data_IF_897105394346
#
_entry.id   IF_897105394346
#
_cell.length_a   1.000
_cell.length_b   1.000
_cell.length_c   1.000
_cell.angle_alpha   90.00
_cell.angle_beta   90.00
_cell.angle_gamma   90.00
#
_symmetry.space_group_name_H-M   'P 1'
#
loop_
_entity.id
_entity.type
_entity.pdbx_description
1 polymer ?
#
# COMPACT_ATOMS: atom_id res chain seq x y z
N UNK A 1 -17.47 -5.52 -3.75
CA UNK A 1 -16.87 -5.07 -2.64
C UNK A 1 -15.87 -4.87 -2.68
N UNK A 2 -15.58 -3.15 -2.33
CA UNK A 2 -14.25 -2.73 -2.18
C UNK A 2 -12.99 -3.10 -1.63
N UNK A 3 -13.38 -3.98 -0.64
CA UNK A 3 -12.17 -4.49 0.53
C UNK A 3 -12.35 -5.69 0.62
N UNK A 4 -11.37 -6.30 -0.70
CA UNK A 4 -11.40 -8.30 -0.36
C UNK A 4 -10.25 -8.53 0.42
N UNK A 5 -11.10 -9.51 0.90
CA UNK A 5 -10.10 -10.75 1.75
C UNK A 5 -9.23 -11.42 1.21
N UNK A 6 -8.93 -11.49 -0.16
CA UNK A 6 -8.34 -12.11 -1.05
C UNK A 6 -7.16 -11.28 -1.12
N UNK A 7 -7.08 -9.71 -1.57
CA UNK A 7 -6.25 -8.49 -1.75
C UNK A 7 -5.71 -8.31 -0.57
N UNK A 8 -5.92 -8.20 0.48
CA UNK A 8 -6.11 -8.35 2.12
C UNK A 8 -4.88 -9.18 3.00
N UNK A 9 -5.16 -10.48 2.48
CA UNK A 9 -4.06 -11.91 2.28
C UNK A 9 -3.16 -11.91 1.37
N UNK A 10 -2.99 -10.76 0.10
CA UNK A 10 -1.71 -10.55 -0.08
C UNK A 10 -1.05 -9.79 0.36
N UNK A 11 -1.53 -8.34 0.79
CA UNK A 11 -0.85 -7.72 1.56
C UNK A 11 -0.20 -8.52 2.48
N UNK A 12 -1.19 -9.42 3.28
CA UNK A 12 -0.34 -9.89 4.76
C UNK A 12 0.87 -10.61 4.31
N UNK A 13 0.46 -11.53 3.23
CA UNK A 13 1.95 -12.15 2.58
C UNK A 13 3.03 -11.39 2.37
N UNK A 14 2.82 -10.76 1.99
CA UNK A 14 4.22 -9.10 1.10
C UNK A 14 4.92 -8.65 2.97
N UNK A 15 3.60 -8.87 3.80
CA UNK A 15 4.65 -8.25 5.02
C UNK A 15 5.34 -9.20 6.09
N UNK A 16 4.40 -10.76 6.10
CA UNK A 16 5.30 -11.73 6.47
C UNK A 16 6.41 -12.14 5.78
N UNK A 17 6.44 -12.09 4.17
CA UNK A 17 8.11 -12.17 3.95
C UNK A 17 8.97 -11.06 4.93
N UNK A 18 8.57 -9.98 4.40
CA UNK A 18 9.86 -8.83 5.15
C UNK A 18 10.06 -9.19 6.42
N UNK A 19 8.88 -9.66 7.45
CA UNK A 19 9.17 -9.99 8.77
C UNK A 19 10.03 -11.52 8.74
N UNK A 20 9.64 -12.33 8.12
CA UNK A 20 10.32 -13.22 8.33
C UNK A 20 11.61 -13.62 7.30
N UNK A 21 12.46 -12.78 6.23
CA UNK A 21 13.24 -12.44 6.19
C UNK A 21 14.20 -11.72 7.23
N UNK A 22 13.52 -10.47 7.54
CA UNK A 22 14.82 -9.53 7.87
C UNK A 22 14.39 -9.99 9.26
N UNK A 23 13.38 -9.89 10.59
CA UNK A 23 13.50 -10.36 11.57
C UNK A 23 13.63 -11.61 12.16
N UNK A 24 12.74 -12.44 11.89
CA UNK A 24 12.96 -13.81 12.17
C UNK A 24 14.15 -15.10 11.76
N UNK A 25 14.84 -14.29 10.45
CA UNK A 25 15.42 -15.02 9.88
C UNK A 25 15.12 -16.31 9.25
N UNK A 26 14.00 -16.89 9.00
CA UNK A 26 13.51 -17.78 8.35
C UNK A 26 14.54 -18.39 7.23
N UNK A 27 15.61 -18.30 6.99
CA UNK A 27 16.20 -18.47 5.94
C UNK A 27 17.63 -18.94 6.51
N UNK A 28 18.05 -19.29 7.57
CA UNK A 28 19.16 -19.94 7.69
C UNK A 28 19.62 -20.59 7.06
N UNK A 29 20.42 -21.09 5.93
CA UNK A 29 20.78 -21.30 4.67
C UNK A 29 22.05 -20.83 3.93
N UNK A 30 23.04 -21.65 3.68
CA UNK A 30 24.01 -20.99 2.97
C UNK A 30 23.98 -20.51 1.75
N UNK A 31 23.44 -21.43 0.77
CA UNK A 31 23.08 -20.84 -0.52
C UNK A 31 21.43 -19.59 -0.53
N UNK A 32 21.16 -18.94 -1.65
CA UNK A 32 20.33 -17.58 -1.57
C UNK A 32 19.37 -18.29 -2.32
N UNK A 33 19.74 -19.19 -3.52
CA UNK A 33 18.56 -20.39 -3.99
C UNK A 33 17.56 -21.18 -2.72
N UNK A 34 17.93 -21.79 -1.50
CA UNK A 34 18.06 -22.91 -0.47
C UNK A 34 17.21 -21.76 0.27
N UNK A 35 17.45 -20.67 0.28
CA UNK A 35 17.20 -19.78 1.01
C UNK A 35 15.41 -19.24 0.46
N UNK A 36 15.77 -18.64 -0.43
CA UNK A 36 13.95 -18.53 -1.31
C UNK A 36 13.20 -19.66 -1.23
N UNK A 37 13.65 -20.84 -1.52
CA UNK A 37 12.80 -22.11 -1.55
C UNK A 37 11.77 -22.45 0.22
N UNK A 38 12.92 -22.03 0.94
CA UNK A 38 12.75 -22.36 2.55
C UNK A 38 11.69 -21.05 2.91
N UNK A 39 11.91 -19.70 2.45
CA UNK A 39 10.77 -18.83 2.45
C UNK A 39 9.34 -18.83 1.72
N UNK A 40 9.59 -19.11 0.68
CA UNK A 40 8.58 -20.26 -0.12
C UNK A 40 7.86 -21.18 0.63
N UNK A 41 7.98 -22.15 0.77
CA UNK A 41 7.70 -23.34 1.50
C UNK A 41 7.14 -22.85 2.78
N UNK A 42 7.89 -22.06 3.65
CA UNK A 42 6.92 -21.67 5.18
C UNK A 42 6.06 -21.07 4.80
N UNK A 43 6.27 -19.40 3.79
CA UNK A 43 5.13 -18.81 3.00
C UNK A 43 3.52 -19.88 2.84
N UNK A 44 4.03 -21.00 2.11
CA UNK A 44 2.97 -22.02 1.06
C UNK A 44 2.36 -22.72 2.92
N UNK A 45 2.90 -22.86 3.26
CA UNK A 45 2.10 -23.91 4.32
C UNK A 45 1.31 -22.73 5.60
N UNK A 46 1.66 -21.80 5.48
CA UNK A 46 1.09 -20.75 6.79
C UNK A 46 0.09 -20.34 5.68
N UNK A 47 -0.19 -19.85 4.78
CA UNK A 47 -0.82 -18.73 4.04
C UNK A 47 -1.83 -19.74 2.74
N UNK A 48 -1.29 -20.90 2.06
CA UNK A 48 -2.13 -21.56 0.98
C UNK A 48 -0.79 -21.48 -0.03
N UNK A 49 -1.09 -22.24 -0.99
CA UNK A 49 -0.81 -22.28 -2.57
C UNK A 49 -0.76 -23.03 -2.75
N UNK A 50 -0.80 -22.95 -4.77
CA UNK A 50 -1.29 -23.41 -5.51
C UNK A 50 0.04 -24.02 -6.46
N UNK A 51 0.68 -24.76 -5.40
CA UNK A 51 2.13 -25.56 -6.73
C UNK A 51 1.82 -27.25 -6.71
N UNK A 52 1.42 -27.31 -8.01
CA UNK A 52 0.63 -28.96 -8.06
C UNK A 52 -0.49 -29.58 -7.53
N UNK A 53 -0.29 -29.43 -6.43
CA UNK A 53 -1.78 -30.73 -5.55
C UNK A 53 -2.58 -28.94 -4.63
N UNK A 54 -1.80 -28.29 -4.88
CA UNK A 54 -2.97 -26.98 -3.87
C UNK A 54 -2.69 -27.58 -2.27
N UNK A 55 -2.41 -26.47 -1.41
CA UNK A 55 -2.23 -26.66 -0.22
C UNK A 55 -3.18 -25.47 0.52
N UNK A 56 -3.95 -26.20 0.92
CA UNK A 56 -4.95 -25.67 1.96
C UNK A 56 -3.98 -24.41 2.89
N UNK A 57 -3.93 -23.24 3.17
CA UNK A 57 -3.08 -22.56 4.48
C UNK A 57 -4.12 -22.88 5.85
N UNK A 58 -3.61 -22.34 6.46
CA UNK A 58 -3.53 -22.14 8.24
C UNK A 58 -4.18 -20.97 8.83
N UNK A 59 -4.82 -20.11 8.00
CA UNK A 59 -4.74 -18.30 8.04
C UNK A 59 -6.23 -18.32 7.29
N UNK A 60 -7.47 -18.59 7.85
CA UNK A 60 -8.89 -17.50 7.50
C UNK A 60 -8.84 -16.63 7.78
N UNK A 61 -9.42 -15.69 6.63
CA UNK A 61 -9.86 -14.32 6.29
C UNK A 61 -11.19 -14.10 6.11
N UNK A 62 -12.03 -13.12 7.17
CA UNK A 62 -13.29 -12.44 5.95
C UNK A 62 -13.45 -11.20 6.35
N UNK A 63 -14.13 -10.79 5.89
CA UNK A 63 -14.58 -9.09 5.74
C UNK A 63 -15.71 -9.08 6.21
N UNK A 64 -16.20 -8.06 7.09
CA UNK A 64 -17.65 -7.51 6.85
C UNK A 64 -17.66 -6.67 7.87
N UNK A 65 -19.10 -6.13 8.31
CA UNK A 65 -19.56 -5.10 8.18
C UNK A 65 -19.56 -4.02 7.29
N UNK A 66 -18.81 -4.02 6.03
CA UNK A 66 -18.17 -2.89 5.55
C UNK A 66 -19.48 -1.95 5.12
N UNK A 67 -19.66 -0.37 5.50
CA UNK A 67 -20.39 0.62 5.22
C UNK A 67 -20.59 0.61 3.75
N UNK A 68 -21.33 0.82 3.43
CA UNK A 68 -21.56 1.58 2.23
C UNK A 68 -20.76 2.74 1.70
N UNK A 69 -19.74 2.88 1.30
CA UNK A 69 -18.48 3.45 1.09
C UNK A 69 -19.32 4.54 -0.22
N UNK A 70 -18.92 5.89 0.32
CA UNK A 70 -19.19 7.06 -0.64
C UNK A 70 -18.11 6.91 -1.63
N UNK A 71 -19.03 6.92 -3.09
CA UNK A 71 -18.00 6.90 -4.41
C UNK A 71 -18.18 8.37 -4.69
N UNK A 72 -16.68 8.97 -5.29
CA UNK A 72 -16.04 10.05 -5.70
C UNK A 72 -15.45 10.13 -6.86
N UNK A 73 -15.42 10.88 -8.03
CA UNK A 73 -15.24 11.01 -9.16
C UNK A 73 -13.82 11.95 -9.29
N UNK A 74 -12.88 11.69 -9.93
CA UNK A 74 -11.40 12.61 -10.12
C UNK A 74 -11.65 13.98 -10.93
N UNK A 75 -12.61 13.52 -11.53
CA UNK A 75 -13.38 14.89 -12.24
C UNK A 75 -14.62 15.58 -11.36
N UNK A 76 -15.45 16.70 -11.51
CA UNK A 76 -16.44 17.20 -10.98
C UNK A 76 -17.26 16.77 -12.03
N UNK A 77 -17.48 16.86 -12.75
CA UNK A 77 -18.58 16.16 -14.28
C UNK A 77 -18.11 15.33 -14.87
N UNK A 78 -18.69 14.41 -15.43
CA UNK A 78 -18.72 13.31 -16.56
C UNK A 78 -19.30 13.60 -17.66
N UNK A 79 -18.70 14.40 -18.52
CA UNK A 79 -19.30 14.49 -20.23
C UNK A 79 -19.49 13.46 -20.90
N UNK A 80 -20.74 13.84 -21.84
CA UNK A 80 -20.99 12.43 -22.75
C UNK A 80 -20.33 12.51 -23.56
N UNK A 81 -19.51 13.68 -24.32
CA UNK A 81 -18.64 13.90 -25.41
C UNK A 81 -17.16 14.19 -24.96
N UNK A 82 -16.20 12.97 -25.95
CA UNK A 82 -15.00 13.03 -25.62
C UNK A 82 -14.12 14.56 -25.40
N UNK A 83 -14.45 15.05 -26.28
CA UNK A 83 -14.05 16.28 -27.03
C UNK A 83 -13.99 17.43 -25.97
N UNK A 84 -15.51 17.23 -24.79
CA UNK A 84 -15.71 18.22 -23.88
C UNK A 84 -15.42 17.96 -23.06
N UNK A 85 -14.72 16.35 -22.50
CA UNK A 85 -14.16 15.90 -21.42
C UNK A 85 -12.45 16.50 -21.63
N UNK A 86 -11.86 16.46 -22.63
CA UNK A 86 -10.55 16.93 -22.86
C UNK A 86 -10.57 18.39 -22.51
N UNK A 87 -11.32 19.71 -22.95
CA UNK A 87 -11.43 21.12 -22.92
C UNK A 87 -12.00 21.11 -21.55
N UNK A 88 -12.55 20.59 -21.01
CA UNK A 88 -13.23 20.78 -19.38
C UNK A 88 -12.99 19.84 -18.28
N UNK A 89 -11.38 19.15 -18.17
CA UNK A 89 -11.31 18.22 -17.42
C UNK A 89 -10.90 19.43 -15.84
N UNK A 90 -12.22 19.64 -15.22
CA UNK A 90 -11.89 20.12 -14.00
C UNK A 90 -12.10 19.39 -13.16
N UNK A 91 -10.99 19.02 -12.56
CA UNK A 91 -10.42 18.37 -11.47
C UNK A 91 -11.29 18.27 -10.17
N UNK A 92 -11.88 17.58 -9.37
CA UNK A 92 -12.68 17.68 -8.18
C UNK A 92 -11.10 18.44 -7.33
N UNK A 93 -11.96 19.58 -6.51
CA UNK A 93 -11.24 20.21 -5.80
C UNK A 93 -10.54 19.95 -4.03
N UNK A 94 -11.21 18.15 -4.04
CA UNK A 94 -11.39 17.66 -2.81
C UNK A 94 -9.59 16.85 -3.77
N UNK A 95 -9.49 16.45 -4.97
CA UNK A 95 -8.27 15.75 -5.26
C UNK A 95 -7.96 16.30 -5.92
N UNK A 96 -7.68 17.11 -6.39
CA UNK A 96 -6.78 18.10 -7.64
C UNK A 96 -5.20 18.44 -6.64
N UNK A 97 -5.09 18.18 -5.53
CA UNK A 97 -3.90 18.52 -4.98
C UNK A 97 -3.50 17.46 -4.96
N UNK A 98 -4.48 15.92 -4.93
CA UNK A 98 -3.28 14.77 -5.14
C UNK A 98 -2.96 14.66 -6.20
N UNK A 99 -3.38 15.12 -7.20
CA UNK A 99 -3.35 14.81 -9.23
C UNK A 99 -1.94 14.04 -8.98
N UNK A 100 -0.78 14.17 -8.52
CA UNK A 100 0.05 13.30 -8.73
C UNK A 100 0.58 12.24 -8.70
N UNK A 101 -0.17 11.93 -7.45
CA UNK A 101 -0.96 10.46 -6.80
C UNK A 101 -1.93 9.83 -7.73
N UNK A 102 -2.78 10.53 -8.02
CA UNK A 102 -3.63 9.75 -8.91
C UNK A 102 -4.01 10.09 -10.12
N UNK A 103 -2.96 10.42 -10.85
CA UNK A 103 -2.97 10.45 -12.15
C UNK A 103 -3.74 9.15 -13.35
N UNK A 104 -3.23 8.03 -12.60
CA UNK A 104 -4.09 6.91 -13.21
C UNK A 104 -5.85 6.81 -13.10
N UNK A 105 -6.30 8.16 -12.54
CA UNK A 105 -7.60 8.45 -12.53
C UNK A 105 -8.35 9.83 -13.61
N UNK A 106 -7.30 9.68 -13.91
CA UNK A 106 -7.32 11.09 -14.92
C UNK A 106 -7.36 10.13 -16.22
N UNK A 107 -8.41 9.44 -16.45
CA UNK A 107 -9.02 8.67 -17.42
C UNK A 107 -10.13 9.30 -18.19
N UNK A 108 -9.74 10.20 -19.34
CA UNK A 108 -11.29 10.28 -20.30
C UNK A 108 -12.02 9.39 -21.18
N UNK A 109 -11.42 8.26 -21.33
CA UNK A 109 -11.99 7.18 -21.90
C UNK A 109 -12.87 6.24 -21.09
N UNK A 110 -12.93 6.19 -20.00
CA UNK A 110 -13.80 4.83 -19.04
C UNK A 110 -14.33 5.88 -17.80
N UNK A 111 -15.55 6.26 -17.63
CA UNK A 111 -15.66 6.69 -16.02
C UNK A 111 -15.75 5.89 -14.98
N UNK A 112 -15.48 4.70 -15.36
CA UNK A 112 -15.61 3.88 -14.05
C UNK A 112 -14.09 3.62 -13.78
N UNK A 113 -13.05 4.21 -14.15
CA UNK A 113 -11.76 4.53 -13.94
C UNK A 113 -11.55 6.07 -13.72
N UNK A 114 -12.46 6.49 -13.26
CA UNK A 114 -12.33 7.84 -12.65
C UNK A 114 -13.14 7.89 -11.18
N UNK A 115 -13.73 6.54 -11.12
CA UNK A 115 -14.49 6.83 -9.51
C UNK A 115 -13.49 6.17 -8.84
N UNK A 116 -13.14 6.92 -7.54
CA UNK A 116 -12.61 6.42 -6.12
C UNK A 116 -13.73 6.12 -4.65
N UNK A 117 -13.45 5.74 -3.71
CA UNK A 117 -13.99 5.81 -2.89
C UNK A 117 -13.31 6.94 -1.64
N UNK A 118 -14.60 7.76 -1.54
CA UNK A 118 -13.98 8.72 -0.33
C UNK A 118 -13.75 8.10 1.22
N UNK A 119 -13.29 9.45 1.89
CA UNK A 119 -12.56 8.56 3.46
C UNK A 119 -13.84 8.12 4.21
N UNK A 120 -13.66 7.81 5.64
CA UNK A 120 -14.68 6.86 6.27
C UNK A 120 -15.68 6.23 6.12
N UNK A 121 -14.93 5.20 5.37
CA UNK A 121 -15.06 3.97 5.38
C UNK A 121 -15.16 2.77 6.22
N UNK A 122 -15.67 2.19 6.82
CA UNK A 122 -15.36 1.29 8.17
C UNK A 122 -15.71 -0.41 7.56
N UNK A 123 -15.11 -1.47 8.19
CA UNK A 123 -14.88 -2.77 7.68
C UNK A 123 -14.20 -3.63 8.67
N UNK A 124 -14.99 -4.64 8.61
CA UNK A 124 -14.01 -5.33 9.78
C UNK A 124 -13.49 -6.96 9.21
N UNK A 125 -12.54 -6.71 9.95
CA UNK A 125 -11.50 -7.91 9.75
C UNK A 125 -11.61 -9.09 10.64
N UNK A 126 -12.05 -10.16 10.30
CA UNK A 126 -12.11 -11.24 11.22
C UNK A 126 -11.18 -12.73 10.73
N UNK A 127 -10.35 -13.04 11.26
CA UNK A 127 -9.38 -14.25 11.36
C UNK A 127 -9.62 -15.16 11.79
N UNK A 128 -9.26 -16.21 11.69
CA UNK A 128 -9.02 -18.04 12.30
C UNK A 128 -8.44 -18.14 11.81
N UNK A 129 -7.78 -19.11 13.08
CA UNK A 129 -6.62 -20.07 13.19
C UNK A 129 -7.05 -21.70 12.43
N UNK A 130 -6.50 -22.63 11.38
CA UNK A 130 -6.85 -23.96 11.90
C UNK A 130 -5.87 -24.75 13.04
N UNK A 131 -6.75 -24.58 14.03
CA UNK A 131 -6.34 -24.69 15.57
C UNK A 131 -5.86 -26.47 15.48
N UNK A 132 -5.65 -27.23 14.34
CA UNK A 132 -5.39 -29.01 14.52
C UNK A 132 -3.86 -28.94 13.72
N UNK A 133 -3.23 -28.10 13.20
CA UNK A 133 -2.25 -27.62 12.33
C UNK A 133 -1.25 -26.51 12.61
N UNK A 134 -2.18 -25.47 13.17
CA UNK A 134 -1.19 -24.22 13.54
C UNK A 134 -0.23 -24.29 14.42
N UNK A 135 1.17 -23.51 14.79
CA UNK A 135 1.76 -23.76 15.73
C UNK A 135 1.56 -22.32 16.50
N UNK A 136 2.23 -22.31 17.69
CA UNK A 136 2.08 -20.83 18.56
C UNK A 136 2.88 -19.65 17.96
N UNK A 137 4.13 -20.71 17.53
CA UNK A 137 4.92 -19.27 16.48
C UNK A 137 4.44 -18.70 15.19
N UNK A 138 3.49 -19.32 14.83
CA UNK A 138 2.64 -19.34 13.84
C UNK A 138 2.03 -18.28 13.90
N UNK A 139 1.22 -18.45 15.15
CA UNK A 139 0.20 -17.39 15.48
C UNK A 139 0.86 -16.04 15.60
N UNK A 140 2.22 -16.27 16.65
CA UNK A 140 2.66 -15.16 16.60
C UNK A 140 2.71 -14.39 15.27
N UNK A 141 3.94 -14.81 14.20
CA UNK A 141 3.93 -14.82 13.30
C UNK A 141 2.83 -14.16 12.44
N UNK A 142 1.67 -14.09 12.39
CA UNK A 142 0.41 -13.69 11.85
C UNK A 142 -0.04 -12.73 12.64
N UNK A 143 0.22 -12.69 14.14
CA UNK A 143 -0.32 -11.31 14.94
C UNK A 143 0.78 -10.01 14.50
N UNK A 144 2.17 -10.11 14.84
CA UNK A 144 2.84 -9.65 14.27
C UNK A 144 2.72 -9.03 13.04
N UNK A 145 2.66 -10.18 12.01
CA UNK A 145 2.37 -9.31 10.56
C UNK A 145 0.85 -8.49 10.68
N UNK A 146 -0.21 -8.90 11.32
CA UNK A 146 -1.44 -7.67 11.72
C UNK A 146 -0.65 -6.46 11.77
N UNK A 147 -0.06 -6.55 13.02
CA UNK A 147 0.61 -5.15 13.64
C UNK A 147 0.74 -4.43 12.68
N UNK A 148 2.46 -4.95 11.67
CA UNK A 148 3.02 -4.07 10.98
C UNK A 148 2.23 -3.87 9.56
N UNK A 149 1.49 -4.74 8.78
CA UNK A 149 0.19 -4.69 7.92
C UNK A 149 -1.16 -3.21 8.48
N UNK A 150 -1.37 -3.02 10.06
CA UNK A 150 -2.18 -1.61 10.12
C UNK A 150 -1.34 -0.81 10.59
N UNK A 151 -0.02 -0.64 11.09
CA UNK A 151 1.13 0.69 10.84
C UNK A 151 1.07 1.06 9.30
N UNK A 152 1.41 0.47 8.70
CA UNK A 152 2.33 0.66 7.21
C UNK A 152 1.80 0.91 6.00
N UNK A 153 0.61 -0.56 6.17
CA UNK A 153 -0.05 -1.20 5.12
C UNK A 153 -1.34 -0.57 4.49
N UNK A 154 -2.17 -0.78 3.76
CA UNK A 154 -3.05 -0.13 2.92
C UNK A 154 -4.26 -1.43 2.40
N UNK A 155 -4.91 -0.44 1.84
CA UNK A 155 -6.25 -1.15 1.10
C UNK A 155 -6.12 -0.64 -0.66
N UNK A 156 -6.48 -1.67 -1.53
CA UNK A 156 -6.71 -1.29 -2.37
C UNK A 156 -5.34 -0.71 -3.29
N UNK A 157 -5.90 0.21 -4.32
CA UNK A 157 -4.53 0.90 -5.14
C UNK A 157 -3.93 1.99 -4.28
N UNK A 158 -2.23 2.01 -5.17
CA UNK A 158 -1.42 3.15 -4.66
C UNK A 158 -1.45 3.63 -3.07
N UNK A 159 -1.19 2.02 -2.43
CA UNK A 159 -1.37 1.90 -1.12
C UNK A 159 0.31 3.19 -0.82
N UNK A 160 1.54 2.77 -1.19
CA UNK A 160 2.49 3.09 -1.38
C UNK A 160 2.86 4.82 -1.31
N UNK A 161 1.40 5.24 -2.04
CA UNK A 161 1.10 6.80 -1.83
C UNK A 161 0.34 7.56 -1.57
N UNK A 162 -0.10 6.72 -0.16
CA UNK A 162 -1.13 6.75 0.84
C UNK A 162 -2.64 7.02 0.42
N UNK A 163 -2.68 6.06 -0.61
CA UNK A 163 -4.69 5.98 -0.61
C UNK A 163 -4.66 4.49 -0.14
N UNK A 164 -5.74 4.23 0.37
CA UNK A 164 -6.48 3.12 1.14
C UNK A 164 -5.39 3.10 2.31
N UNK A 165 -5.06 3.76 3.04
CA UNK A 165 -4.24 4.17 4.64
C UNK A 165 -5.95 4.22 5.38
N UNK A 166 -5.71 3.44 6.06
CA UNK A 166 -6.54 3.26 7.47
C UNK A 166 -5.88 3.21 8.90
N UNK A 167 -6.97 3.42 9.73
CA UNK A 167 -6.99 3.25 11.18
C UNK A 167 -7.20 2.18 11.65
N UNK A 168 -6.57 1.12 12.91
CA UNK A 168 -7.55 0.13 13.01
C UNK A 168 -7.71 0.76 14.37
N UNK A 169 -9.25 1.20 14.91
CA UNK A 169 -9.69 1.83 15.90
C UNK A 169 -9.91 0.74 16.74
N UNK A 170 -10.05 -0.58 16.55
CA UNK A 170 -10.38 -1.41 17.90
C UNK A 170 -10.34 -3.19 17.23
N UNK A 171 -9.74 -3.82 18.37
CA UNK A 171 -9.28 -5.16 17.85
C UNK A 171 -8.89 -5.82 19.22
N UNK A 172 -9.58 -7.25 19.08
CA UNK A 172 -9.06 -8.67 19.98
C UNK A 172 -8.65 -8.73 20.62
N UNK A 173 -7.12 -8.04 20.27
CA UNK A 173 -5.81 -7.93 20.28
C UNK A 173 -5.25 -6.95 20.36
N UNK A 174 -5.11 -6.25 21.41
CA UNK A 174 -4.43 -5.09 21.39
C UNK A 174 -3.48 -5.01 21.08
N UNK A 175 -2.51 -5.48 21.18
CA UNK A 175 -0.81 -5.92 20.42
C UNK A 175 -0.79 -5.24 18.92
N UNK A 176 -2.05 -5.64 18.02
CA UNK A 176 -2.22 -4.80 17.13
C UNK A 176 -2.23 -3.90 16.54
N UNK A 177 -2.65 -3.26 17.70
CA UNK A 177 -3.24 -1.86 17.23
C UNK A 177 -2.45 -0.64 17.98
N UNK A 178 -1.34 -1.67 18.74
CA UNK A 178 -0.19 -0.41 19.42
C UNK A 178 0.77 0.07 18.19
N UNK A 179 0.69 1.23 17.91
CA UNK A 179 2.07 1.59 17.29
C UNK A 179 3.98 1.15 17.38
N UNK A 180 4.46 0.58 16.10
CA UNK A 180 5.26 0.05 15.91
C UNK A 180 6.10 1.25 16.45
N UNK A 181 7.53 0.74 17.63
CA UNK A 181 8.25 1.78 17.99
C UNK A 181 9.51 2.14 16.89
N UNK A 182 10.70 2.24 16.88
CA UNK A 182 11.64 2.45 16.10
C UNK A 182 12.65 1.44 16.87
N UNK A 183 12.45 1.01 17.73
CA UNK A 183 12.88 -0.49 17.77
C UNK A 183 12.40 -1.57 17.22
N UNK A 184 11.28 -1.90 17.30
CA UNK A 184 10.51 -2.50 16.66
C UNK A 184 11.01 -2.51 14.91
N UNK A 185 10.65 -1.33 14.28
CA UNK A 185 11.37 -1.20 12.73
C UNK A 185 12.74 -1.58 12.84
N UNK A 186 13.82 -1.19 13.75
CA UNK A 186 15.26 -1.61 13.53
C UNK A 186 15.51 -3.15 13.32
N UNK A 187 14.63 -3.72 14.03
CA UNK A 187 14.49 -5.32 14.53
C UNK A 187 14.25 -6.06 12.63
N UNK A 188 13.58 -5.56 11.98
CA UNK A 188 13.25 -5.66 10.86
C UNK A 188 14.20 -5.37 9.79
N UNK A 189 15.70 -4.54 10.29
CA UNK A 189 16.40 -3.67 8.87
C UNK A 189 16.04 -2.61 8.56
N UNK A 190 14.52 -1.76 9.12
CA UNK A 190 14.07 -0.33 8.35
C UNK A 190 14.34 0.73 9.41
N UNK A 191 14.29 1.43 8.56
CA UNK A 191 14.06 2.90 9.50
C UNK A 191 12.68 3.43 9.61
N UNK A 192 12.61 3.99 11.15
CA UNK A 192 10.86 4.66 10.96
C UNK A 192 11.97 5.84 10.98
N UNK A 193 11.21 6.98 10.09
CA UNK A 193 10.93 8.14 9.78
C UNK A 193 9.26 8.86 10.49
N UNK A 194 9.23 10.15 11.24
CA UNK A 194 8.23 10.42 11.75
C UNK A 194 8.59 12.47 11.15
N UNK A 195 7.30 12.83 10.51
CA UNK A 195 7.31 14.02 10.72
C UNK A 195 6.91 14.96 12.32
N UNK A 196 7.95 15.91 12.81
CA UNK A 196 7.21 16.04 14.11
C UNK A 196 6.05 17.09 14.14
N UNK A 197 5.40 17.10 12.84
CA UNK A 197 4.32 18.36 12.79
C UNK A 197 3.10 17.19 12.50
N UNK A 198 2.37 16.97 13.83
CA UNK A 198 0.84 16.08 13.51
C UNK A 198 -0.05 16.93 13.53
N UNK A 199 -1.17 16.63 12.00
CA UNK A 199 -1.99 17.01 12.01
C UNK A 199 -3.05 15.90 12.25
N UNK A 200 -4.34 16.96 13.29
CA UNK A 200 -5.63 15.80 13.33
C UNK A 200 -6.48 15.52 11.62
N UNK A 201 -5.94 16.30 11.13
CA UNK A 201 -6.70 16.29 9.25
C UNK A 201 -5.96 15.64 8.49
N UNK A 202 -6.06 13.84 8.55
CA UNK A 202 -5.27 13.05 7.59
C UNK A 202 -5.16 13.09 6.55
N UNK A 203 -6.18 13.85 5.52
CA UNK A 203 -6.34 14.05 4.56
C UNK A 203 -5.52 15.29 4.02
N UNK A 204 -5.33 16.07 4.95
CA UNK A 204 -4.83 17.25 5.24
C UNK A 204 -3.35 16.99 5.25
N UNK A 205 -2.74 16.32 5.84
CA UNK A 205 -1.42 15.51 5.87
C UNK A 205 -0.84 15.05 4.47
N UNK A 206 -2.31 14.47 4.39
CA UNK A 206 -1.54 13.14 3.10
C UNK A 206 -1.40 14.34 1.32
N UNK A 207 -2.50 15.21 1.68
CA UNK A 207 -1.82 16.47 0.36
C UNK A 207 -0.85 17.13 0.73
N UNK A 208 0.03 17.64 2.01
CA UNK A 208 0.87 17.87 2.01
C UNK A 208 2.41 16.83 1.54
N UNK A 209 1.81 15.89 2.13
CA UNK A 209 3.18 14.04 1.33
C UNK A 209 2.86 14.47 0.41
N UNK A 210 1.96 14.56 -0.78
CA UNK A 210 1.96 14.30 -1.95
C UNK A 210 2.89 15.84 -2.74
N UNK A 211 2.63 16.67 -2.50
CA UNK A 211 2.80 18.21 -2.65
C UNK A 211 4.57 17.84 -2.57
N UNK A 212 5.05 17.64 -1.12
CA UNK A 212 6.54 16.90 -0.65
C UNK A 212 7.16 16.21 -2.16
N UNK A 213 6.05 15.23 -2.31
CA UNK A 213 6.81 14.24 -3.00
C UNK A 213 6.75 14.55 -4.31
N UNK A 214 5.72 15.14 -5.05
CA UNK A 214 5.73 15.92 -6.28
C UNK A 214 6.82 16.90 -6.87
N UNK A 215 6.91 17.47 -5.98
CA UNK A 215 8.17 18.76 -5.64
C UNK A 215 10.06 18.33 -5.53
N UNK A 216 9.73 16.91 -4.80
CA UNK A 216 10.86 16.64 -4.69
C UNK A 216 11.67 15.61 -5.68
N UNK A 217 10.08 15.08 -6.99
CA UNK A 217 10.27 14.60 -8.37
C UNK A 217 10.51 15.33 -9.32
N UNK A 218 9.41 16.75 -9.23
CA UNK A 218 9.47 17.83 -10.43
C UNK A 218 9.62 18.98 -10.80
N UNK A 219 9.57 19.66 -8.87
CA UNK A 219 9.97 21.09 -9.11
C UNK A 219 11.59 21.59 -9.93
N UNK A 220 11.49 22.75 -10.25
CA UNK A 220 12.68 23.13 -10.72
C UNK A 220 13.99 23.31 -9.81
N UNK A 221 15.02 22.79 -10.73
CA UNK A 221 16.62 22.80 -9.82
C UNK A 221 16.38 21.90 -8.94
N UNK A 222 15.60 20.91 -8.34
CA UNK A 222 15.58 20.09 -7.39
C UNK A 222 15.37 18.71 -7.99
N UNK A 223 14.11 18.29 -8.95
CA UNK A 223 13.91 17.10 -9.72
C UNK A 223 14.02 17.19 -10.80
N UNK A 224 14.36 18.40 -11.83
CA UNK A 224 14.27 18.60 -13.43
C UNK A 224 15.55 20.05 -12.83
N UNK A 225 15.91 20.08 -14.40
CA UNK A 225 16.68 21.15 -14.62
C UNK A 225 16.05 22.18 -15.13
N UNK A 226 15.85 23.48 -14.75
CA UNK A 226 15.75 24.64 -15.77
C UNK A 226 14.81 24.25 -16.61
N UNK A 227 13.59 24.62 -17.38
CA UNK A 227 13.72 24.78 -18.69
C UNK A 227 14.12 25.46 -19.23
N UNK A 228 14.07 25.93 -21.17
CA UNK A 228 14.58 26.65 -21.62
C UNK A 228 13.47 27.45 -21.61
N UNK A 229 12.14 26.75 -22.30
CA UNK A 229 10.90 27.56 -22.79
C UNK A 229 10.11 27.01 -21.97
N UNK A 230 8.93 27.51 -21.64
CA UNK A 230 7.52 27.49 -20.51
C UNK A 230 6.03 27.37 -21.57
N UNK A 231 5.68 26.23 -21.80
CA UNK A 231 5.53 25.38 -20.60
C UNK A 231 6.26 23.80 -20.55
N UNK A 232 7.33 23.90 -21.39
CA UNK A 232 8.16 22.32 -21.47
C UNK A 232 9.02 22.41 -20.46
N UNK A 233 8.64 21.35 -18.91
CA UNK A 233 9.61 21.18 -18.18
C UNK A 233 10.56 20.72 -18.54
N UNK A 234 11.95 21.05 -18.01
CA UNK A 234 13.12 20.54 -17.97
C UNK A 234 13.33 18.94 -18.17
N UNK A 235 14.56 18.64 -18.15
CA UNK A 235 14.76 17.14 -18.05
C UNK A 235 15.00 16.93 -17.00
N UNK A 236 14.27 15.60 -16.19
CA UNK A 236 14.40 15.08 -15.50
C UNK A 236 15.79 14.33 -14.55
N UNK A 237 15.63 15.31 -13.46
CA UNK A 237 17.54 14.47 -12.94
C UNK A 237 17.45 13.51 -12.00
N UNK A 238 16.42 12.51 -12.63
CA UNK A 238 15.97 11.20 -12.21
C UNK A 238 16.42 10.81 -13.20
N UNK A 239 17.52 9.55 -12.90
CA UNK A 239 18.08 8.74 -14.20
C UNK A 239 17.17 7.49 -14.46
N UNK A 240 16.74 6.87 -15.80
CA UNK A 240 16.43 5.56 -15.35
C UNK A 240 16.96 5.07 -15.77
N UNK A 241 17.25 4.01 -15.16
CA UNK A 241 18.72 3.17 -14.62
C UNK A 241 19.04 2.33 -16.08
N UNK A 242 19.22 2.89 -17.09
CA UNK A 242 20.71 1.73 -17.53
C UNK A 242 21.52 1.47 -16.45
N UNK A 243 21.51 0.41 -15.67
CA UNK A 243 23.32 0.33 -15.78
C UNK A 243 23.42 0.01 -17.09
N UNK A 244 24.97 0.27 -16.95
CA UNK A 244 25.89 -0.46 -17.87
C UNK A 244 26.15 -2.05 -17.36
N UNK A 245 25.60 -2.90 -18.10
CA UNK A 245 25.91 -4.33 -17.56
C UNK A 245 27.57 -4.16 -18.43
N UNK A 246 28.40 -4.20 -17.34
CA UNK A 246 29.53 -4.18 -16.83
C UNK A 246 29.77 -5.94 -17.61
N UNK A 247 30.43 -5.48 -18.37
CA UNK A 247 31.08 -7.40 -19.18
C UNK A 247 32.67 -7.56 -18.35
#
# INVERSE_FOLDING_TARGET
MPVRAAAIRGQLRFWWRLLAKYKWKLQEQEQEQEQEKALRKAEFALWGGMDGNGQAGLVFLKVSDVTSPKVISYFKEWRKNKSERIKHQNKNDKLSACSYVLFAMDNVDEEEKTKLIDEGSQWTLQWRFDETRITDEQKHQVHETLRWWANFGGIGARTRRGCGAFEASECSLDEIIKPLTEKDVEAAGCRLVRQADTSSKPVESWKKAVAKLRDFRQAEEIGRNKGDNPPIPGRSRWYRNLMPCAA
#
